data_IF_210443818407
#
_entry.id   IF_210443818407
#
_cell.length_a   1.000
_cell.length_b   1.000
_cell.length_c   1.000
_cell.angle_alpha   90.00
_cell.angle_beta   90.00
_cell.angle_gamma   90.00
#
_symmetry.space_group_name_H-M   'P 1'
#
loop_
_entity.id
_entity.type
_entity.pdbx_description
1 polymer ?
#
# COMPACT_ATOMS: atom_id res chain seq x y z
N UNK A 1 7.59 -10.21 -42.90
CA UNK A 1 8.07 -10.91 -42.06
C UNK A 1 7.46 -10.09 -40.43
N UNK A 2 6.55 -10.90 -40.22
CA UNK A 2 5.40 -10.16 -39.14
C UNK A 2 5.96 -10.17 -37.74
N UNK A 3 6.20 -9.46 -36.79
CA UNK A 3 6.98 -10.18 -35.49
C UNK A 3 5.93 -9.98 -34.74
N UNK A 4 6.03 -11.39 -34.35
CA UNK A 4 4.89 -12.30 -33.18
C UNK A 4 5.25 -10.97 -32.23
N UNK A 5 4.21 -10.28 -31.27
CA UNK A 5 3.82 -10.06 -30.09
C UNK A 5 3.61 -10.74 -29.31
N UNK A 6 4.42 -11.18 -28.16
CA UNK A 6 3.67 -12.30 -27.36
C UNK A 6 3.24 -11.28 -26.42
N UNK A 7 1.91 -11.11 -26.94
CA UNK A 7 1.10 -10.58 -25.75
C UNK A 7 0.48 -11.35 -24.50
N UNK A 8 1.41 -11.47 -23.07
CA UNK A 8 0.64 -11.28 -22.04
C UNK A 8 -0.50 -11.43 -21.53
N UNK A 9 -1.57 -11.87 -22.07
CA UNK A 9 -2.67 -11.80 -21.36
C UNK A 9 -3.31 -13.14 -20.89
N UNK A 10 -3.78 -13.12 -19.55
CA UNK A 10 -3.96 -14.19 -18.51
C UNK A 10 -4.40 -13.28 -17.32
N UNK A 11 -5.17 -12.23 -17.32
CA UNK A 11 -5.53 -11.61 -16.37
C UNK A 11 -6.88 -10.31 -16.93
N UNK A 12 -8.21 -11.49 -16.60
CA UNK A 12 -9.74 -11.50 -16.64
C UNK A 12 -10.62 -12.07 -15.96
N UNK A 13 -11.07 -11.90 -15.11
CA UNK A 13 -11.65 -10.17 -14.30
C UNK A 13 -12.87 -10.80 -13.37
N UNK A 14 -12.88 -9.73 -12.03
CA UNK A 14 -14.30 -9.80 -11.32
C UNK A 14 -14.99 -9.57 -12.45
N UNK A 15 -16.29 -10.40 -12.90
CA UNK A 15 -17.94 -9.78 -13.66
C UNK A 15 -17.99 -8.62 -13.07
N UNK A 16 -17.54 -7.84 -12.46
CA UNK A 16 -17.94 -6.06 -12.14
C UNK A 16 -18.69 -6.21 -12.58
N UNK A 17 -19.62 -6.61 -14.04
CA UNK A 17 -20.83 -6.68 -14.70
C UNK A 17 -21.99 -7.40 -14.02
N UNK A 18 -21.59 -8.00 -13.50
CA UNK A 18 -22.66 -8.94 -12.57
C UNK A 18 -23.21 -8.12 -11.50
N UNK A 19 -22.04 -7.49 -10.72
CA UNK A 19 -22.52 -6.65 -9.62
C UNK A 19 -23.61 -5.56 -9.59
N UNK A 20 -24.63 -4.99 -9.29
CA UNK A 20 -25.30 -3.84 -8.93
C UNK A 20 -23.93 -3.01 -9.08
N UNK A 21 -24.39 -1.61 -10.37
CA UNK A 21 -23.73 -0.64 -10.36
C UNK A 21 -22.82 0.17 -8.98
N UNK A 22 -24.04 0.77 -7.82
CA UNK A 22 -23.75 0.67 -7.02
C UNK A 22 -22.68 0.32 -5.88
N UNK A 23 -22.49 -1.20 -6.47
CA UNK A 23 -20.86 -1.55 -6.01
C UNK A 23 -19.97 -2.41 -6.47
N UNK A 24 -20.09 -1.84 -7.88
CA UNK A 24 -18.82 -1.64 -8.78
C UNK A 24 -17.28 -0.85 -8.51
N UNK A 25 -17.71 0.32 -7.32
CA UNK A 25 -16.41 0.82 -7.16
C UNK A 25 -15.92 0.37 -5.92
N UNK A 26 -16.90 -0.01 -4.68
CA UNK A 26 -16.31 -1.08 -3.75
C UNK A 26 -15.49 -2.46 -4.39
N UNK A 27 -16.14 -3.32 -5.33
CA UNK A 27 -15.84 -3.92 -5.92
C UNK A 27 -14.02 -3.98 -6.73
N UNK A 28 -13.94 -3.12 -6.87
CA UNK A 28 -13.15 -2.30 -8.02
C UNK A 28 -11.93 -1.99 -6.92
N UNK A 29 -12.63 -1.41 -5.88
CA UNK A 29 -11.52 -1.31 -4.27
C UNK A 29 -10.80 -2.56 -3.91
N UNK A 30 -11.47 -3.39 -3.61
CA UNK A 30 -10.69 -5.04 -3.17
C UNK A 30 -9.87 -5.23 -4.05
N UNK A 31 -10.88 -5.50 -5.61
CA UNK A 31 -9.58 -5.53 -6.66
C UNK A 31 -7.86 -5.08 -6.75
N UNK A 32 -8.29 -4.07 -6.39
CA UNK A 32 -7.22 -2.67 -6.18
C UNK A 32 -5.95 -3.27 -4.87
N UNK A 33 -6.59 -3.40 -3.86
CA UNK A 33 -6.45 -4.02 -2.43
C UNK A 33 -5.89 -5.48 -2.36
N UNK A 34 -5.99 -6.43 -3.35
CA UNK A 34 -5.50 -7.91 -3.52
C UNK A 34 -4.41 -7.81 -3.96
N UNK A 35 -4.66 -7.26 -5.39
CA UNK A 35 -3.91 -7.09 -6.06
C UNK A 35 -2.15 -6.68 -6.06
N UNK A 36 -2.30 -5.58 -4.94
CA UNK A 36 -1.39 -5.41 -4.45
C UNK A 36 -0.12 -6.40 -3.47
N UNK A 37 -0.63 -7.55 -3.76
CA UNK A 37 -0.29 -9.21 -3.14
C UNK A 37 0.26 -10.07 -3.59
N UNK A 38 0.28 -9.63 -5.32
CA UNK A 38 -0.17 -10.87 -5.97
C UNK A 38 1.14 -11.27 -6.47
N UNK A 39 2.19 -10.72 -6.45
CA UNK A 39 3.93 -11.52 -6.62
C UNK A 39 4.17 -12.37 -5.55
N UNK A 40 3.61 -12.40 -4.28
CA UNK A 40 3.50 -13.11 -3.03
C UNK A 40 2.89 -13.41 -2.24
N UNK A 41 2.09 -13.84 -2.68
CA UNK A 41 0.93 -13.78 -1.67
C UNK A 41 0.81 -14.41 -0.30
N UNK A 42 0.84 -13.53 0.72
CA UNK A 42 1.22 -14.10 1.89
C UNK A 42 0.20 -14.34 2.70
N UNK A 43 -0.52 -15.03 3.08
CA UNK A 43 -1.82 -15.16 4.16
C UNK A 43 -1.74 -14.72 5.51
N UNK A 44 -1.01 -14.83 5.92
CA UNK A 44 -0.46 -13.85 7.49
C UNK A 44 -0.39 -12.19 6.67
N UNK A 45 0.18 -11.58 6.45
CA UNK A 45 0.01 -10.33 5.87
C UNK A 45 -0.97 -9.74 5.36
N UNK A 46 -1.60 -10.49 4.42
CA UNK A 46 -3.13 -10.28 3.81
C UNK A 46 -4.31 -9.76 4.94
N UNK A 47 -4.06 -10.86 6.07
CA UNK A 47 -5.01 -11.34 7.19
C UNK A 47 -4.15 -9.66 8.32
N UNK A 48 -3.46 -9.62 8.38
CA UNK A 48 -3.05 -8.35 9.02
C UNK A 48 -3.67 -7.34 8.23
N UNK A 49 -3.40 -7.21 6.91
CA UNK A 49 -3.63 -5.89 5.95
C UNK A 49 -5.35 -6.05 6.50
N UNK A 50 -6.29 -6.67 6.11
CA UNK A 50 -7.81 -6.63 6.51
C UNK A 50 -7.93 -6.53 7.62
N UNK A 51 -7.31 -7.05 8.83
CA UNK A 51 -7.45 -6.67 10.31
C UNK A 51 -6.91 -4.94 10.57
N UNK A 52 -5.84 -4.58 10.14
CA UNK A 52 -5.60 -3.15 9.93
C UNK A 52 -6.50 -2.08 9.53
N UNK A 53 -7.69 -2.33 8.44
CA UNK A 53 -8.88 -1.56 8.06
C UNK A 53 -10.25 -2.15 9.10
N UNK A 54 -9.86 -2.35 10.38
CA UNK A 54 -10.64 -2.07 11.46
C UNK A 54 -11.77 -1.18 11.61
N UNK A 55 -12.68 -1.65 10.71
CA UNK A 55 -14.20 -0.95 10.29
C UNK A 55 -14.87 -1.43 9.97
N UNK A 56 -15.80 -1.11 9.65
CA UNK A 56 -17.36 -1.78 9.14
C UNK A 56 -17.28 -1.88 7.74
N UNK A 57 -15.94 -0.96 7.59
CA UNK A 57 -16.49 -1.76 5.61
C UNK A 57 -15.46 -2.79 5.03
N UNK A 58 -14.83 -3.56 5.83
CA UNK A 58 -14.37 -4.99 5.25
C UNK A 58 -13.87 -6.16 6.55
N UNK A 59 -14.69 -6.76 6.56
CA UNK A 59 -14.11 -8.32 7.34
C UNK A 59 -14.05 -9.43 6.47
N UNK A 60 -13.79 -10.10 7.15
CA UNK A 60 -13.84 -11.82 7.16
C UNK A 60 -14.07 -12.26 7.86
N UNK A 61 -15.60 -13.59 7.72
CA UNK A 61 -15.93 -14.43 8.26
C UNK A 61 -15.21 -15.84 8.09
N UNK A 62 -15.09 -16.47 7.08
CA UNK A 62 -14.55 -17.91 6.88
C UNK A 62 -13.18 -17.61 6.55
N UNK A 63 -12.39 -18.47 6.80
CA UNK A 63 -10.68 -18.70 6.30
C UNK A 63 -10.69 -20.76 6.58
N UNK A 64 -10.95 -20.72 5.36
CA UNK A 64 -10.13 -22.17 4.70
C UNK A 64 -8.98 -22.81 4.32
N UNK A 65 -8.88 -23.75 4.74
CA UNK A 65 -7.14 -24.36 3.83
C UNK A 65 -7.88 -25.63 3.35
N UNK A 66 -7.04 -26.63 2.45
CA UNK A 66 -7.44 -27.56 1.86
C UNK A 66 -6.13 -28.21 1.20
N UNK A 67 -5.93 -29.53 0.98
CA UNK A 67 -5.32 -29.73 -0.04
C UNK A 67 -5.86 -30.81 -0.96
N UNK A 68 -5.96 -31.07 -1.98
CA UNK A 68 -5.94 -31.42 -3.07
C UNK A 68 -5.34 -32.23 -3.70
N UNK A 69 -5.50 -34.30 -3.70
CA UNK A 69 -4.28 -34.55 -4.19
C UNK A 69 -5.30 -35.46 -5.43
N UNK A 70 -4.37 -35.02 -6.80
CA UNK A 70 -5.06 -35.93 -7.55
C UNK A 70 -3.53 -37.04 -8.60
N UNK A 71 -4.02 -38.29 -8.34
CA UNK A 71 -3.33 -39.23 -8.81
C UNK A 71 -2.71 -38.65 -10.45
N UNK A 72 -3.46 -38.13 -11.46
CA UNK A 72 -3.41 -38.31 -12.67
C UNK A 72 -3.71 -36.46 -13.26
N UNK A 73 -3.09 -36.34 -14.12
CA UNK A 73 -3.03 -34.60 -14.54
C UNK A 73 -4.25 -34.14 -15.68
N UNK A 74 -5.22 -34.47 -14.98
CA UNK A 74 -6.56 -33.88 -15.65
C UNK A 74 -7.06 -32.87 -14.90
N UNK A 75 -6.19 -31.77 -15.02
CA UNK A 75 -6.29 -30.03 -14.89
C UNK A 75 -7.92 -29.67 -14.40
N UNK A 76 -8.67 -30.35 -15.66
CA UNK A 76 -9.85 -30.25 -15.71
C UNK A 76 -11.06 -30.09 -14.56
N UNK A 77 -10.13 -32.09 -13.76
CA UNK A 77 -10.99 -32.72 -12.60
C UNK A 77 -10.98 -31.97 -11.61
N UNK A 78 -9.40 -31.61 -11.18
CA UNK A 78 -8.72 -30.47 -10.13
C UNK A 78 -9.72 -29.76 -10.48
N UNK A 79 -10.05 -28.53 -11.37
CA UNK A 79 -10.88 -27.36 -11.16
C UNK A 79 -12.17 -27.91 -10.86
N UNK A 80 -12.96 -28.57 -11.36
CA UNK A 80 -14.11 -29.17 -10.81
C UNK A 80 -14.14 -29.68 -9.29
N UNK A 81 -13.20 -30.29 -8.73
CA UNK A 81 -13.24 -30.24 -7.32
C UNK A 81 -12.77 -28.87 -6.65
N UNK A 82 -12.01 -28.33 -6.88
CA UNK A 82 -11.86 -26.65 -6.38
C UNK A 82 -13.32 -26.48 -6.47
N UNK A 83 -14.18 -26.15 -7.60
CA UNK A 83 -15.43 -25.66 -7.68
C UNK A 83 -16.64 -26.03 -6.85
N UNK A 84 -16.54 -27.30 -6.76
CA UNK A 84 -17.26 -27.74 -5.33
C UNK A 84 -17.04 -27.70 -4.09
N UNK A 85 -15.73 -27.62 -3.77
CA UNK A 85 -14.94 -27.31 -1.98
C UNK A 85 -15.56 -26.09 -2.27
N UNK A 86 -15.17 -25.38 -3.27
CA UNK A 86 -15.68 -23.97 -2.70
C UNK A 86 -17.04 -23.69 -2.80
N UNK A 87 -18.01 -24.19 -3.23
CA UNK A 87 -19.67 -24.50 -3.31
C UNK A 87 -19.63 -25.03 -2.36
N UNK A 88 -19.48 -26.19 -1.69
CA UNK A 88 -19.42 -26.35 -0.07
C UNK A 88 -19.29 -26.06 1.22
N UNK A 89 -17.97 -25.01 0.71
CA UNK A 89 -17.77 -24.69 1.79
C UNK A 89 -18.36 -22.74 2.40
N UNK A 90 -18.76 -22.40 1.30
CA UNK A 90 -18.66 -21.11 0.92
C UNK A 90 -20.74 -20.74 0.96
N UNK A 91 -21.52 -21.91 0.37
CA UNK A 91 -22.30 -22.31 -0.33
C UNK A 91 -22.49 -21.19 -1.57
N UNK A 92 -21.25 -20.67 -2.62
CA UNK A 92 -22.17 -20.46 -3.05
C UNK A 92 -21.79 -21.24 -4.74
N UNK A 93 -22.44 -20.79 -5.99
CA UNK A 93 -22.25 -21.46 -7.06
C UNK A 93 -20.78 -20.80 -8.28
N UNK A 94 -20.01 -21.62 -7.79
CA UNK A 94 -18.70 -20.79 -8.77
C UNK A 94 -18.34 -21.71 -10.03
N UNK A 95 -18.49 -20.97 -10.98
CA UNK A 95 -18.59 -21.69 -12.28
C UNK A 95 -17.61 -22.43 -12.82
N UNK A 96 -17.37 -23.64 -12.91
CA UNK A 96 -15.95 -24.44 -13.86
C UNK A 96 -15.22 -23.43 -14.97
N UNK A 97 -16.07 -22.74 -15.57
CA UNK A 97 -15.14 -21.77 -16.73
C UNK A 97 -14.33 -20.80 -15.61
N UNK A 98 -14.78 -20.38 -14.73
CA UNK A 98 -13.92 -19.30 -13.98
C UNK A 98 -13.03 -19.62 -13.15
N UNK A 99 -12.57 -21.12 -12.63
CA UNK A 99 -11.63 -21.71 -12.19
C UNK A 99 -10.44 -21.88 -13.33
N UNK A 100 -11.34 -22.42 -14.49
CA UNK A 100 -10.67 -23.16 -15.27
C UNK A 100 -9.32 -22.01 -15.93
N UNK A 101 -9.88 -21.07 -16.17
CA UNK A 101 -9.35 -19.89 -16.83
C UNK A 101 -8.08 -19.29 -16.22
N UNK A 102 -8.33 -19.76 -15.33
CA UNK A 102 -7.19 -19.30 -13.90
C UNK A 102 -6.06 -20.81 -13.77
N UNK A 103 -6.37 -21.57 -14.01
CA UNK A 103 -5.24 -22.79 -13.37
C UNK A 103 -4.49 -23.28 -14.75
N UNK A 104 -4.92 -22.15 -15.76
CA UNK A 104 -4.17 -22.71 -17.32
C UNK A 104 -2.85 -21.97 -17.55
N UNK A 105 -2.68 -21.08 -16.58
CA UNK A 105 -1.38 -19.85 -16.83
C UNK A 105 -0.21 -20.68 -16.38
N UNK A 106 0.64 -21.80 -17.12
CA UNK A 106 1.96 -22.01 -16.61
C UNK A 106 2.82 -21.47 -15.20
N UNK A 107 2.18 -20.88 -14.35
CA UNK A 107 3.14 -20.52 -13.06
C UNK A 107 2.44 -21.59 -11.49
N UNK A 108 3.21 -21.05 -10.66
CA UNK A 108 3.44 -22.45 -9.67
C UNK A 108 1.76 -21.53 -8.98
N UNK A 109 1.54 -20.52 -8.82
CA UNK A 109 0.26 -19.86 -7.83
C UNK A 109 -0.49 -18.87 -8.82
N UNK A 110 -1.89 -19.29 -8.32
CA UNK A 110 -2.81 -18.72 -9.00
C UNK A 110 -3.50 -17.76 -8.02
N UNK A 111 -4.23 -17.31 -8.34
CA UNK A 111 -5.09 -16.09 -7.18
C UNK A 111 -6.61 -16.03 -8.33
N UNK A 112 -7.41 -16.29 -7.70
CA UNK A 112 -9.16 -16.40 -7.86
C UNK A 112 -9.72 -15.27 -7.20
N UNK A 113 -10.39 -14.25 -7.52
CA UNK A 113 -11.56 -12.95 -6.90
C UNK A 113 -12.64 -13.62 -7.16
N UNK A 114 -13.17 -14.03 -6.50
CA UNK A 114 -14.66 -14.99 -7.17
C UNK A 114 -15.79 -14.04 -6.25
N UNK A 115 -16.71 -13.18 -7.08
CA UNK A 115 -17.70 -12.54 -5.93
C UNK A 115 -18.97 -12.87 -6.01
N UNK A 116 -19.57 -13.07 -4.93
CA UNK A 116 -20.84 -13.39 -5.18
C UNK A 116 -21.61 -12.49 -4.21
N UNK A 117 -22.74 -12.22 -5.19
CA UNK A 117 -23.86 -11.31 -5.01
C UNK A 117 -24.71 -12.36 -4.05
N UNK A 118 -24.86 -11.86 -2.67
CA UNK A 118 -26.33 -12.49 -2.21
C UNK A 118 -27.48 -11.20 -2.99
N UNK A 119 -28.39 -12.21 -3.39
CA UNK A 119 -29.89 -11.18 -4.22
C UNK A 119 -30.05 -9.63 -3.55
N UNK A 120 -30.39 -10.03 -2.19
CA UNK A 120 -31.19 -8.70 -1.35
C UNK A 120 -30.03 -7.88 -0.83
N UNK A 121 -28.26 -7.74 -1.19
CA UNK A 121 -27.31 -6.68 -0.71
C UNK A 121 -27.42 -5.17 -1.43
N UNK A 122 -27.95 -4.39 -0.81
CA UNK A 122 -27.65 -2.58 -1.34
C UNK A 122 -26.19 -1.92 -0.64
N UNK A 123 -26.18 -3.35 0.39
CA UNK A 123 -25.00 -1.93 1.56
C UNK A 123 -23.83 -2.74 1.36
N UNK A 124 -24.06 -3.96 1.25
CA UNK A 124 -22.63 -5.38 1.27
C UNK A 124 -22.90 -6.14 -0.13
N UNK A 125 -21.62 -6.77 -0.15
CA UNK A 125 -21.25 -8.00 -1.31
C UNK A 125 -20.32 -8.97 -0.41
N UNK A 126 -20.47 -10.03 -0.41
CA UNK A 126 -19.60 -11.25 -0.16
C UNK A 126 -18.31 -11.38 -1.58
N UNK A 127 -17.50 -11.48 -1.50
CA UNK A 127 -16.36 -11.54 -2.33
C UNK A 127 -15.20 -13.16 -1.38
N UNK A 128 -15.14 -14.34 -2.25
CA UNK A 128 -14.40 -15.32 -1.86
C UNK A 128 -12.95 -15.17 -2.34
N UNK A 129 -11.91 -14.76 -1.94
CA UNK A 129 -10.59 -14.75 -2.49
C UNK A 129 -10.19 -16.21 -2.71
N UNK A 130 -9.53 -17.02 -3.53
CA UNK A 130 -9.10 -18.34 -3.46
C UNK A 130 -7.51 -17.86 -4.10
N UNK A 131 -6.23 -18.58 -2.93
CA UNK A 131 -5.34 -19.07 -3.81
C UNK A 131 -5.39 -20.61 -3.95
N UNK A 132 -4.87 -20.73 -5.10
CA UNK A 132 -4.65 -22.28 -5.83
C UNK A 132 -2.90 -21.92 -5.98
N UNK A 133 -2.10 -22.86 -4.97
CA UNK A 133 -0.69 -23.45 -5.52
C UNK A 133 -0.63 -25.02 -6.28
N UNK A 134 -0.02 -25.09 -7.14
CA UNK A 134 0.16 -26.29 -7.76
C UNK A 134 1.55 -26.64 -7.76
N UNK A 135 1.45 -27.50 -6.94
CA UNK A 135 2.54 -28.58 -6.59
C UNK A 135 2.94 -29.70 -7.32
N UNK A 136 4.20 -30.42 -7.65
CA UNK A 136 4.36 -31.70 -7.92
C UNK A 136 4.76 -32.46 -6.63
N UNK A 137 4.26 -33.53 -6.92
CA UNK A 137 4.23 -34.48 -5.46
C UNK A 137 6.16 -34.71 -6.24
N UNK A 138 6.86 -34.95 -5.12
CA UNK A 138 8.24 -35.20 -4.97
C UNK A 138 8.57 -36.53 -5.46
N UNK A 139 7.82 -37.69 -4.94
CA UNK A 139 7.84 -38.71 -5.35
C UNK A 139 7.04 -39.33 -6.57
N UNK A 140 6.44 -38.83 -7.60
CA UNK A 140 6.00 -39.42 -8.31
C UNK A 140 5.95 -38.69 -9.92
N UNK A 141 6.34 -38.10 -11.12
CA UNK A 141 6.52 -38.03 -12.14
C UNK A 141 4.82 -36.94 -12.49
N UNK A 142 4.18 -37.70 -12.21
CA UNK A 142 2.43 -37.41 -12.44
C UNK A 142 1.81 -37.24 -11.60
N UNK A 143 1.88 -37.23 -10.19
CA UNK A 143 0.57 -36.67 -9.26
C UNK A 143 1.45 -35.47 -8.80
N UNK A 144 0.06 -34.33 -8.86
CA UNK A 144 0.26 -33.07 -8.71
C UNK A 144 -0.71 -33.02 -7.09
N UNK A 145 -0.59 -32.05 -6.69
CA UNK A 145 -1.60 -31.32 -5.67
C UNK A 145 -2.12 -30.21 -5.68
N UNK A 146 -2.97 -29.61 -5.05
CA UNK A 146 -3.35 -28.23 -5.20
C UNK A 146 -3.61 -28.11 -3.55
N UNK A 147 -2.90 -26.47 -3.49
CA UNK A 147 -2.86 -26.21 -1.81
C UNK A 147 -4.39 -25.09 -2.09
N UNK A 148 -5.19 -25.65 -1.63
CA UNK A 148 -6.16 -24.41 -2.04
C UNK A 148 -6.76 -23.50 -0.57
N UNK A 149 -6.28 -22.34 -0.39
CA UNK A 149 -7.02 -21.63 0.79
C UNK A 149 -7.70 -20.48 -0.25
N UNK A 150 -8.98 -20.31 1.28
CA UNK A 150 -9.85 -19.50 0.59
C UNK A 150 -10.24 -18.64 1.53
N UNK A 151 -11.16 -17.48 1.44
CA UNK A 151 -11.00 -16.63 2.54
C UNK A 151 -12.49 -16.01 2.03
N UNK A 152 -13.73 -15.78 2.99
CA UNK A 152 -14.70 -14.72 2.44
C UNK A 152 -14.39 -13.71 3.04
N UNK A 153 -15.05 -12.74 2.47
CA UNK A 153 -14.60 -11.20 2.78
C UNK A 153 -16.08 -10.54 2.78
N UNK A 154 -16.71 -10.12 3.84
CA UNK A 154 -18.20 -8.99 3.71
C UNK A 154 -17.50 -7.72 3.17
N UNK A 155 -17.83 -7.23 2.63
CA UNK A 155 -17.47 -5.84 2.17
C UNK A 155 -18.53 -4.96 1.67
N UNK A 156 -18.44 -3.47 2.26
CA UNK A 156 -19.76 -2.53 2.77
C UNK A 156 -18.98 -1.65 1.18
N UNK A 157 -20.53 -1.42 0.65
CA UNK A 157 -20.38 -0.55 -0.57
C UNK A 157 -19.56 0.78 -0.22
N UNK A 158 -19.32 1.53 0.87
CA UNK A 158 -18.59 2.25 1.34
C UNK A 158 -16.39 2.03 1.34
N UNK A 159 -16.66 0.91 1.49
CA UNK A 159 -15.33 0.55 1.18
C UNK A 159 -14.27 1.08 0.25
N UNK A 160 -13.45 1.51 0.55
CA UNK A 160 -12.43 2.37 -0.27
C UNK A 160 -11.15 1.59 0.58
N UNK A 161 -10.32 1.48 -1.15
CA UNK A 161 -8.67 1.36 -0.34
C UNK A 161 -8.88 2.82 0.12
N UNK A 162 -8.63 2.96 1.72
CA UNK A 162 -7.40 3.38 1.97
C UNK A 162 -6.38 4.29 0.69
N UNK A 163 -6.60 5.33 0.00
CA UNK A 163 -5.56 5.68 -1.28
C UNK A 163 -4.25 5.03 -0.18
N UNK A 164 -3.24 4.14 -0.52
CA UNK A 164 -1.75 4.61 0.05
C UNK A 164 -1.28 5.52 0.05
N UNK A 165 -1.01 5.28 1.69
CA UNK A 165 -0.85 6.11 2.60
C UNK A 165 -0.34 7.04 2.39
N UNK A 166 -0.79 8.20 2.15
CA UNK A 166 0.29 9.58 1.59
C UNK A 166 1.16 10.04 2.16
N UNK A 167 1.31 9.97 3.37
CA UNK A 167 2.49 10.15 4.30
C UNK A 167 2.34 8.69 5.54
N UNK A 168 3.70 8.17 5.14
CA UNK A 168 4.10 7.41 6.37
C UNK A 168 4.07 8.11 7.90
N UNK A 169 3.26 7.81 8.76
CA UNK A 169 2.70 7.76 9.68
C UNK A 169 3.61 7.61 11.12
N UNK A 170 3.96 8.38 11.82
CA UNK A 170 4.91 7.83 13.29
C UNK A 170 4.18 8.87 14.35
N UNK A 171 3.44 7.85 15.30
CA UNK A 171 3.07 8.98 16.52
C UNK A 171 2.90 8.30 17.62
N UNK A 172 3.68 9.06 18.67
CA UNK A 172 4.03 8.68 20.06
C UNK A 172 2.21 9.61 20.52
N UNK A 173 1.40 10.09 20.47
CA UNK A 173 0.31 10.48 20.92
C UNK A 173 -0.60 9.76 21.95
N UNK A 174 -0.97 10.03 23.25
CA UNK A 174 -2.01 9.52 23.90
C UNK A 174 -3.22 8.88 22.89
N UNK A 175 -3.88 8.29 23.67
CA UNK A 175 -4.95 7.73 22.96
C UNK A 175 -6.04 9.19 22.36
N UNK A 176 -6.48 10.25 23.45
CA UNK A 176 -7.48 11.30 23.20
C UNK A 176 -6.54 12.09 21.89
N UNK A 177 -5.67 12.03 21.18
CA UNK A 177 -5.10 13.06 20.13
C UNK A 177 -5.29 12.51 19.05
N UNK A 178 -4.96 10.59 19.04
CA UNK A 178 -4.60 9.87 17.67
C UNK A 178 -5.80 10.46 16.52
N UNK A 179 -6.83 10.48 16.75
CA UNK A 179 -7.74 11.18 15.90
C UNK A 179 -7.69 12.48 15.64
N UNK A 180 -7.64 13.24 16.45
CA UNK A 180 -7.16 14.82 15.77
C UNK A 180 -5.28 14.53 14.98
N UNK A 181 -4.62 13.62 15.00
CA UNK A 181 -4.08 13.63 14.36
C UNK A 181 -4.18 12.85 12.62
N UNK A 182 -5.27 12.24 12.84
CA UNK A 182 -5.73 11.24 11.71
C UNK A 182 -6.12 12.81 10.65
N UNK A 183 -7.10 13.55 11.01
CA UNK A 183 -7.16 15.06 10.09
C UNK A 183 -5.86 15.89 9.96
N UNK A 184 -4.97 15.64 10.82
CA UNK A 184 -3.67 16.40 9.62
C UNK A 184 -3.38 15.75 8.80
N UNK A 185 -3.15 14.32 8.63
CA UNK A 185 -2.96 13.20 7.74
C UNK A 185 -3.50 13.84 7.05
N UNK A 186 -5.08 13.70 6.76
CA UNK A 186 -6.28 13.95 5.59
C UNK A 186 -6.23 15.42 5.11
N UNK A 187 -5.48 16.47 6.06
CA UNK A 187 -5.64 17.48 5.67
C UNK A 187 -3.64 18.06 4.54
N UNK A 188 -2.82 17.26 5.44
CA UNK A 188 -1.53 17.51 4.35
C UNK A 188 -1.91 16.23 3.13
N UNK A 189 -2.77 15.24 3.24
CA UNK A 189 -2.94 14.41 2.13
C UNK A 189 -3.95 14.87 0.96
N UNK A 190 -4.53 15.94 1.69
CA UNK A 190 -5.25 16.91 0.02
C UNK A 190 -4.00 17.96 -0.58
N UNK A 191 -3.16 18.19 -0.39
CA UNK A 191 -1.97 18.96 -0.93
C UNK A 191 -1.16 18.07 -1.58
N UNK A 192 -1.06 16.74 -1.69
CA UNK A 192 -0.46 16.11 -2.64
C UNK A 192 -1.42 15.86 -3.86
N UNK A 193 -0.57 16.19 -5.05
CA UNK A 193 -1.22 16.07 -6.38
C UNK A 193 -1.26 14.77 -7.09
N UNK A 194 -2.68 14.59 -7.02
CA UNK A 194 -2.87 12.69 -7.38
C UNK A 194 -2.44 12.50 -8.87
N UNK A 195 -1.99 13.35 -9.66
CA UNK A 195 -1.25 12.18 -11.11
C UNK A 195 0.13 12.47 -10.85
N UNK A 196 1.06 13.48 -10.86
CA UNK A 196 2.05 13.36 -9.93
C UNK A 196 2.83 12.77 -8.98
N UNK A 197 1.94 12.76 -8.22
CA UNK A 197 2.12 12.57 -6.43
C UNK A 197 3.02 12.85 -5.84
N UNK A 198 3.30 14.44 -6.48
CA UNK A 198 4.31 15.19 -5.33
C UNK A 198 3.38 16.13 -4.66
N UNK A 199 3.99 16.41 -3.17
CA UNK A 199 3.53 17.16 -2.11
C UNK A 199 3.81 18.87 -2.63
N UNK A 200 2.51 19.29 -2.95
CA UNK A 200 2.59 20.68 -2.95
C UNK A 200 2.80 21.87 -1.69
N UNK A 201 4.02 21.51 -1.61
CA UNK A 201 4.51 22.99 -0.12
C UNK A 201 3.97 24.13 0.09
N UNK A 202 3.77 24.88 -1.46
CA UNK A 202 3.21 26.33 -1.19
C UNK A 202 1.75 25.79 -1.16
N UNK A 203 1.42 24.99 -1.36
CA UNK A 203 -0.22 25.23 -1.42
C UNK A 203 -0.45 24.62 -0.08
N UNK A 204 0.19 23.75 0.91
CA UNK A 204 0.19 23.33 2.01
C UNK A 204 0.62 24.55 3.35
N UNK A 205 1.76 25.05 2.84
CA UNK A 205 1.69 26.25 4.09
C UNK A 205 0.82 27.44 3.67
N UNK A 206 -0.03 27.44 2.67
CA UNK A 206 -1.26 28.39 2.17
C UNK A 206 -2.61 28.35 3.17
N UNK A 207 -2.64 26.97 3.13
CA UNK A 207 -3.75 26.13 3.88
C UNK A 207 -3.76 26.23 5.23
N UNK A 208 -2.09 26.26 5.79
CA UNK A 208 -1.75 26.13 7.51
C UNK A 208 -2.22 27.44 7.80
N UNK A 209 -1.34 28.53 7.13
CA UNK A 209 -1.90 30.24 7.15
C UNK A 209 -3.30 30.34 7.42
N UNK A 210 -4.37 29.63 6.05
CA UNK A 210 -5.75 29.95 6.48
C UNK A 210 -6.24 29.47 7.81
N UNK A 211 -5.79 27.66 8.22
CA UNK A 211 -6.37 27.67 9.63
C UNK A 211 -5.82 28.10 11.39
N UNK A 212 -4.82 29.06 10.86
CA UNK A 212 -4.11 29.55 12.10
C UNK A 212 -4.71 30.22 12.89
N UNK A 213 -4.66 29.49 13.73
CA UNK A 213 -5.73 30.16 15.54
C UNK A 213 -6.82 29.09 15.27
N UNK A 214 -7.07 28.15 14.65
CA UNK A 214 -8.53 27.82 14.69
C UNK A 214 -7.54 26.11 15.04
N UNK A 215 -6.76 26.10 15.76
CA UNK A 215 -6.86 24.87 16.66
C UNK A 215 -5.14 24.04 15.82
N UNK A 216 -4.53 24.76 14.99
CA UNK A 216 -4.05 24.93 14.07
C UNK A 216 -2.89 25.97 14.26
N UNK A 217 -1.58 25.90 14.69
CA UNK A 217 -0.29 26.79 14.59
C UNK A 217 0.79 26.64 13.90
N UNK A 218 1.31 26.99 13.09
CA UNK A 218 2.73 27.00 12.23
C UNK A 218 3.75 27.53 13.46
N UNK A 219 4.55 26.51 13.88
CA UNK A 219 5.84 27.31 14.69
C UNK A 219 7.19 27.53 13.54
N UNK A 220 7.56 26.67 12.79
CA UNK A 220 8.70 26.68 11.80
C UNK A 220 8.56 26.16 10.85
N UNK A 221 9.28 26.57 9.55
CA UNK A 221 9.73 25.77 8.47
C UNK A 221 11.18 25.33 8.19
N UNK A 222 11.71 24.63 8.07
CA UNK A 222 13.13 23.97 7.97
C UNK A 222 13.20 23.26 7.13
N UNK A 223 14.17 24.29 6.00
CA UNK A 223 14.73 23.57 4.64
C UNK A 223 16.45 22.94 4.52
N UNK A 224 16.88 22.13 4.01
CA UNK A 224 17.64 21.43 4.21
C UNK A 224 18.41 20.76 3.01
N UNK A 225 19.19 21.52 2.05
CA UNK A 225 19.40 20.80 1.16
C UNK A 225 21.02 20.13 0.81
N UNK A 226 21.26 18.71 0.47
CA UNK A 226 22.35 18.60 0.40
C UNK A 226 22.44 18.33 -1.25
N UNK A 227 23.79 19.32 -1.26
CA UNK A 227 24.34 19.72 -2.46
C UNK A 227 25.00 18.37 -3.14
N UNK A 228 24.92 18.94 -4.21
CA UNK A 228 24.92 17.78 -5.44
C UNK A 228 26.67 17.51 -5.60
N UNK A 229 26.82 15.85 -5.04
CA UNK A 229 28.18 15.75 -5.37
C UNK A 229 28.23 13.74 -5.39
N UNK A 230 29.14 13.70 -5.95
CA UNK A 230 29.51 12.27 -6.01
C UNK A 230 29.20 11.11 -4.78
N UNK A 231 28.39 10.91 -4.80
CA UNK A 231 27.90 10.09 -3.72
C UNK A 231 27.24 8.35 -3.81
N UNK A 232 26.76 7.73 -2.81
CA UNK A 232 26.21 6.91 -2.68
C UNK A 232 24.35 6.96 -2.22
N UNK A 233 23.49 6.39 -2.83
CA UNK A 233 22.58 6.77 -1.92
C UNK A 233 22.30 6.08 -0.21
N UNK A 234 22.82 5.58 0.10
CA UNK A 234 23.14 5.18 2.07
C UNK A 234 24.33 5.93 2.46
N UNK A 235 24.97 6.98 1.97
CA UNK A 235 25.46 7.97 2.59
C UNK A 235 24.69 8.84 2.47
N UNK A 236 24.00 9.37 1.77
CA UNK A 236 22.48 10.64 0.96
C UNK A 236 21.25 9.93 1.99
N UNK A 237 21.08 8.82 1.98
CA UNK A 237 19.92 8.57 3.10
C UNK A 237 20.32 8.79 4.66
N UNK A 238 21.72 8.28 4.93
CA UNK A 238 22.49 8.50 6.23
C UNK A 238 22.15 10.00 7.08
N UNK A 239 22.40 11.22 5.42
CA UNK A 239 22.66 12.46 5.52
C UNK A 239 20.53 12.86 5.83
N UNK A 240 19.83 12.53 5.22
CA UNK A 240 18.77 13.09 4.84
C UNK A 240 17.79 11.97 6.87
N UNK A 241 18.65 10.97 7.31
CA UNK A 241 17.89 10.65 7.88
C UNK A 241 18.64 11.03 9.61
N UNK A 242 20.12 11.79 9.51
CA UNK A 242 20.80 12.53 10.36
C UNK A 242 20.19 13.92 10.29
N UNK A 243 19.78 14.60 9.79
CA UNK A 243 18.93 15.76 9.41
C UNK A 243 17.09 15.27 9.75
N UNK A 244 16.35 14.66 9.48
CA UNK A 244 15.12 14.52 9.91
C UNK A 244 15.05 14.37 11.46
N UNK A 245 15.84 13.23 11.97
CA UNK A 245 16.06 13.18 13.21
C UNK A 245 17.21 14.47 14.38
N UNK A 246 18.07 15.45 14.12
CA UNK A 246 18.42 16.39 13.92
C UNK A 246 16.93 17.31 14.72
N UNK A 247 16.30 17.57 13.46
CA UNK A 247 15.08 18.31 13.69
C UNK A 247 13.92 17.96 14.70
N UNK A 248 13.62 16.72 14.85
CA UNK A 248 12.49 15.89 15.82
C UNK A 248 12.65 15.50 16.72
N UNK A 249 14.32 15.14 17.04
CA UNK A 249 14.52 14.44 18.61
C UNK A 249 14.35 15.44 19.41
N UNK A 250 14.42 16.48 19.69
CA UNK A 250 14.15 17.33 20.53
C UNK A 250 12.13 16.88 21.00
N UNK A 251 11.69 16.04 20.60
CA UNK A 251 10.49 16.03 21.00
C UNK A 251 9.85 14.48 20.77
N UNK A 252 10.96 13.38 19.46
CA UNK A 252 11.20 12.44 19.35
C UNK A 252 11.82 11.35 19.87
N UNK A 253 11.43 10.05 19.76
CA UNK A 253 12.59 9.16 20.64
C UNK A 253 13.22 8.99 19.10
N UNK A 254 14.45 8.88 19.30
CA UNK A 254 15.43 8.95 18.36
C UNK A 254 15.29 7.60 17.31
N UNK A 255 15.52 6.48 18.10
CA UNK A 255 16.00 4.94 17.69
C UNK A 255 14.87 4.41 17.10
N UNK A 256 13.37 4.67 17.42
CA UNK A 256 12.52 3.79 16.26
C UNK A 256 12.32 4.83 15.42
N UNK A 257 12.27 6.50 15.24
CA UNK A 257 11.99 6.83 14.56
C UNK A 257 13.53 7.22 13.45
N UNK A 258 14.75 6.82 13.62
CA UNK A 258 15.96 5.89 12.83
C UNK A 258 15.75 5.30 12.09
N UNK A 259 15.40 3.78 13.19
CA UNK A 259 14.26 3.10 12.45
C UNK A 259 13.29 2.78 11.55
N UNK A 260 12.89 3.78 11.43
CA UNK A 260 11.60 3.97 10.50
C UNK A 260 11.80 4.45 8.87
N UNK A 261 12.93 5.84 9.01
CA UNK A 261 13.13 6.64 8.13
C UNK A 261 14.05 5.47 7.16
N UNK A 262 14.80 4.40 7.77
CA UNK A 262 16.18 3.69 6.91
C UNK A 262 14.99 2.97 6.61
N UNK A 263 14.01 2.12 7.21
CA UNK A 263 13.44 1.47 5.93
C UNK A 263 12.64 1.97 5.08
N UNK A 264 12.09 3.09 5.51
CA UNK A 264 11.58 3.68 4.52
C UNK A 264 12.16 4.01 3.35
N UNK A 265 13.26 4.20 3.52
CA UNK A 265 14.41 4.69 1.90
C UNK A 265 15.06 3.72 1.68
N UNK A 266 14.88 2.26 2.18
CA UNK A 266 15.19 0.95 1.73
C UNK A 266 14.35 0.45 0.89
N UNK A 267 14.44 0.19 -0.58
CA UNK A 267 13.43 0.26 -1.62
C UNK A 267 13.10 -1.48 -1.59
N UNK A 268 13.44 -2.11 -1.01
CA UNK A 268 13.61 -4.15 -0.67
C UNK A 268 12.32 -3.70 0.05
N UNK A 269 11.94 -2.79 1.01
CA UNK A 269 11.34 -2.79 2.07
C UNK A 269 10.22 -1.30 2.31
N UNK A 270 10.31 -0.48 0.88
CA UNK A 270 9.68 0.75 0.21
C UNK A 270 7.70 -0.08 0.41
N UNK A 271 7.30 0.08 1.54
CA UNK A 271 5.96 -0.78 1.40
C UNK A 271 4.63 0.52 0.94
N UNK A 272 5.26 1.69 -0.09
CA UNK A 272 4.59 2.26 -0.56
C UNK A 272 4.50 3.73 0.20
N UNK A 273 5.53 3.99 0.87
CA UNK A 273 5.59 4.96 1.76
C UNK A 273 6.64 6.12 1.41
N UNK A 274 7.47 5.26 -0.49
CA UNK A 274 8.03 6.74 -0.82
C UNK A 274 7.75 6.27 -2.50
N UNK A 275 7.44 7.76 -3.20
CA UNK A 275 7.06 7.52 -4.35
C UNK A 275 8.43 8.14 -5.37
N UNK A 276 8.46 7.13 -6.71
CA UNK A 276 9.39 7.38 -7.83
C UNK A 276 8.91 8.57 -8.87
N UNK A 277 9.15 9.35 -8.63
CA UNK A 277 8.85 10.32 -10.25
C UNK A 277 9.85 10.52 -11.19
N UNK A 278 9.46 10.07 -12.48
CA UNK A 278 10.62 10.65 -13.50
C UNK A 278 9.73 11.97 -14.03
N UNK A 279 10.71 12.80 -14.21
CA UNK A 279 9.77 13.99 -15.12
C UNK A 279 10.71 13.65 -16.54
N UNK A 280 9.76 13.44 -17.95
CA UNK A 280 9.99 13.35 -18.78
C UNK A 280 10.92 14.23 -19.88
N UNK A 281 10.73 15.60 -19.13
CA UNK A 281 11.99 16.29 -19.66
C UNK A 281 13.28 16.85 -19.51
N UNK A 282 13.72 15.57 -18.85
CA UNK A 282 15.19 16.30 -17.90
C UNK A 282 15.69 14.24 -17.37
N UNK A 283 17.03 14.17 -17.79
CA UNK A 283 17.55 12.92 -17.32
C UNK A 283 17.57 12.78 -15.40
N UNK A 284 16.95 13.28 -15.04
CA UNK A 284 16.59 13.30 -13.37
C UNK A 284 15.43 12.48 -12.87
N UNK A 285 15.79 11.45 -12.40
CA UNK A 285 14.83 10.98 -11.02
C UNK A 285 14.39 11.24 -9.50
N UNK A 286 13.54 11.31 -9.54
CA UNK A 286 13.07 11.44 -8.06
C UNK A 286 12.76 10.46 -6.94
N UNK A 287 13.31 10.69 -6.14
CA UNK A 287 12.32 9.92 -5.22
C UNK A 287 12.03 10.27 -3.89
N UNK A 288 10.79 10.92 -2.76
CA UNK A 288 10.01 11.46 -2.45
C UNK A 288 9.59 10.71 -1.53
N UNK A 289 10.20 10.55 -0.18
CA UNK A 289 9.66 10.12 1.22
C UNK A 289 9.10 11.52 1.90
N UNK A 290 7.53 10.92 2.21
CA UNK A 290 6.92 11.74 2.87
C UNK A 290 6.57 11.19 4.66
N UNK A 291 6.60 12.41 5.66
CA UNK A 291 6.52 11.54 6.52
C UNK A 291 5.79 12.42 7.62
N UNK A 292 5.08 12.43 8.87
CA UNK A 292 4.13 12.72 9.50
C UNK A 292 4.31 12.26 11.25
N UNK A 293 4.80 13.32 11.82
CA UNK A 293 5.57 12.89 13.44
C UNK A 293 4.52 13.43 14.31
N UNK A 294 3.92 13.04 15.00
CA UNK A 294 2.81 13.20 16.38
C UNK A 294 3.68 13.13 17.50
N UNK A 295 3.80 14.41 18.55
CA UNK A 295 4.63 13.85 19.78
C UNK A 295 3.17 14.61 20.35
N UNK A 296 3.06 14.30 21.78
CA UNK A 296 2.30 15.18 23.43
C UNK A 296 3.66 16.51 23.26
N UNK A 297 2.94 17.34 23.83
CA UNK A 297 3.60 18.15 24.30
C UNK A 297 3.63 18.06 25.84
N UNK A 298 4.62 18.36 26.93
CA UNK A 298 4.78 17.78 28.04
C UNK A 298 3.98 18.79 29.02
N UNK A 299 3.64 18.39 29.68
CA UNK A 299 2.46 19.28 30.55
C UNK A 299 1.28 19.52 30.17
N UNK A 300 1.13 19.42 28.78
CA UNK A 300 -0.37 20.06 28.13
C UNK A 300 -1.39 19.05 26.92
N UNK A 301 -1.85 18.51 27.87
CA UNK A 301 -3.02 17.35 27.27
C UNK A 301 -3.94 17.68 26.44
N UNK A 302 -4.08 18.93 25.84
CA UNK A 302 -4.77 19.32 24.37
C UNK A 302 -4.25 19.46 23.19
N UNK A 303 -2.80 19.70 23.51
CA UNK A 303 -1.87 20.10 22.21
C UNK A 303 -1.02 19.14 22.39
N UNK A 304 -0.53 18.91 20.92
CA UNK A 304 0.19 18.41 20.42
C UNK A 304 1.50 18.98 19.59
N UNK A 305 3.27 18.40 18.58
CA UNK A 305 3.73 18.45 18.10
C UNK A 305 3.32 17.48 16.78
N UNK A 306 2.94 18.42 15.81
CA UNK A 306 2.82 17.62 13.85
C UNK A 306 4.08 17.97 12.80
N UNK A 307 5.17 17.27 13.05
CA UNK A 307 6.27 17.51 11.70
C UNK A 307 5.56 16.72 10.61
N UNK A 308 5.12 17.70 9.72
CA UNK A 308 4.77 16.85 8.62
C UNK A 308 6.22 17.02 7.48
N UNK A 309 7.08 16.36 6.94
CA UNK A 309 8.55 16.46 6.29
C UNK A 309 8.05 15.61 4.83
N UNK A 310 9.14 16.31 3.91
CA UNK A 310 8.93 14.96 2.92
C UNK A 310 10.80 15.57 2.47
N UNK A 311 11.22 14.16 2.49
CA UNK A 311 12.48 14.28 1.49
C UNK A 311 12.71 13.68 0.04
N UNK A 312 13.12 14.08 -0.64
CA UNK A 312 13.37 14.01 -2.15
C UNK A 312 14.83 13.86 -2.25
N UNK A 313 15.12 12.69 -2.59
CA UNK A 313 16.08 12.02 -3.27
C UNK A 313 16.32 12.49 -5.17
N UNK A 314 17.35 13.51 -5.91
CA UNK A 314 17.21 13.07 -6.99
C UNK A 314 18.79 12.32 -7.81
N UNK A 315 18.85 11.85 -8.81
CA UNK A 315 19.70 11.57 -9.74
C UNK A 315 19.39 11.35 -11.16
N UNK A 316 21.04 11.35 -11.43
CA UNK A 316 21.08 11.67 -13.08
C UNK A 316 20.43 10.50 -13.69
N UNK A 317 19.33 9.68 -13.18
CA UNK A 317 18.68 8.41 -14.00
C UNK A 317 17.20 8.41 -14.49
N UNK A 318 16.78 7.61 -15.72
CA UNK A 318 16.11 7.99 -16.57
C UNK A 318 15.10 6.80 -16.26
N UNK A 319 15.38 5.79 -15.30
CA UNK A 319 14.65 4.50 -15.19
C UNK A 319 14.32 3.99 -13.65
N UNK A 320 13.41 3.71 -12.69
CA UNK A 320 13.15 3.46 -11.54
C UNK A 320 14.25 2.48 -11.79
N UNK A 321 13.83 1.50 -12.28
CA UNK A 321 14.90 0.30 -12.33
C UNK A 321 16.40 0.58 -11.78
N UNK A 322 16.63 1.60 -12.76
CA UNK A 322 18.45 2.04 -12.59
C UNK A 322 18.36 2.94 -11.18
N UNK A 323 17.61 4.10 -10.70
CA UNK A 323 17.17 4.55 -9.32
C UNK A 323 17.14 3.20 -8.27
N UNK A 324 16.77 2.54 -8.50
CA UNK A 324 16.51 1.31 -7.45
C UNK A 324 18.26 0.41 -7.66
N UNK A 325 18.82 0.31 -8.72
CA UNK A 325 19.84 -0.15 -9.19
C UNK A 325 20.58 0.48 -8.13
N UNK A 326 20.84 1.46 -7.85
CA UNK A 326 21.97 2.82 -7.23
C UNK A 326 22.03 2.31 -5.95
N UNK A 327 20.90 1.87 -5.25
CA UNK A 327 20.96 1.29 -4.16
C UNK A 327 22.41 0.14 -3.83
N UNK A 328 22.93 -0.21 -5.01
CA UNK A 328 23.82 -1.54 -4.67
C UNK A 328 25.00 -0.95 -4.64
N UNK A 329 25.38 0.17 -4.75
CA UNK A 329 26.63 1.40 -3.96
C UNK A 329 27.61 1.29 -5.03
N UNK A 330 26.50 2.04 -6.29
CA UNK A 330 27.27 2.56 -7.41
C UNK A 330 26.98 4.09 -6.83
N UNK A 331 28.27 4.52 -6.99
CA UNK A 331 28.57 6.36 -7.16
C UNK A 331 28.01 7.05 -8.46
N UNK A 332 27.26 8.03 -7.85
CA UNK A 332 26.47 8.94 -9.57
C UNK A 332 26.20 10.12 -8.41
N UNK A 333 25.94 10.93 -9.05
CA UNK A 333 25.88 12.63 -8.96
C UNK A 333 24.19 12.56 -8.35
N UNK A 334 24.26 12.71 -7.13
CA UNK A 334 23.38 12.64 -6.01
C UNK A 334 22.89 14.08 -5.74
N UNK A 335 21.51 14.75 -5.01
CA UNK A 335 21.41 15.62 -4.42
C UNK A 335 20.08 15.12 -3.73
N UNK A 336 19.89 15.94 -2.55
CA UNK A 336 18.59 15.75 -1.65
C UNK A 336 18.31 17.05 -1.40
N UNK A 337 17.58 17.51 -0.91
CA UNK A 337 16.26 18.21 -0.28
C UNK A 337 15.15 17.76 1.06
N UNK A 338 14.92 17.94 2.10
CA UNK A 338 14.51 17.60 3.30
C UNK A 338 13.96 18.97 3.30
N UNK A 339 12.45 18.99 3.60
CA UNK A 339 11.52 19.97 4.21
C UNK A 339 10.86 19.69 5.63
N UNK A 340 11.30 20.45 6.42
CA UNK A 340 9.93 19.82 7.71
C UNK A 340 9.10 21.05 7.94
N UNK A 341 7.54 20.92 8.17
CA UNK A 341 6.83 21.89 8.81
C UNK A 341 6.88 21.88 9.93
N UNK A 342 7.00 22.16 11.50
CA UNK A 342 6.70 22.11 12.90
C UNK A 342 5.23 22.37 12.92
N UNK A 343 4.23 22.25 13.46
CA UNK A 343 2.88 22.65 13.87
C UNK A 343 2.55 21.91 15.46
N UNK A 344 1.83 23.06 15.70
CA UNK A 344 1.14 22.79 17.26
C UNK A 344 -0.37 22.97 16.74
N UNK A 345 -0.81 21.57 17.60
CA UNK A 345 -2.40 21.08 17.04
C UNK A 345 -3.22 20.89 18.53
N UNK A 346 -4.30 21.79 18.13
CA UNK A 346 -5.25 21.56 19.31
C UNK A 346 -5.88 20.13 19.11
N UNK A 347 -6.81 19.51 20.28
CA UNK A 347 -7.57 18.74 20.12
C UNK A 347 -8.66 19.01 19.58
N UNK A 348 -8.81 20.30 19.38
CA UNK A 348 -10.02 20.97 18.52
C UNK A 348 -9.94 21.04 17.18
N UNK A 349 -8.61 20.32 16.51
CA UNK A 349 -8.51 21.07 15.13
C UNK A 349 -9.71 19.68 14.51
N UNK A 350 -10.11 20.63 13.57
CA UNK A 350 -10.69 19.71 12.24
C UNK A 350 -10.56 20.01 11.26
N UNK A 351 -9.72 19.17 10.20
CA UNK A 351 -9.18 19.59 8.92
C UNK A 351 -10.12 20.24 7.66
N UNK A 352 -11.27 20.25 8.09
CA UNK A 352 -12.16 20.76 7.21
C UNK A 352 -13.07 21.64 7.82
#
# INVERSE_FOLDING_TARGET
MTSNSIVHRGRKYFELSKLPSSLQPAATNVYNFVSAYSDKFDWVVFKAAIDAYNGEAIKYETVISTTIRHSDINISNLVAQVAEFLANAFGVQVERSEVEAQVTGNKSNYYAVLAASKPDLTEFFDCILVTIKLDKEAASEQSFFAEVHAIQLIINKSFKVASQPKFDVFSQLPPPLVHVNDHIIEFASSNVDPETREFNWTEFKRAVDTKNGKGLTYENIRTNAIQRSDSTIPLVVDQVVSYLTAVCTAKVDKPPLEHRLRTAFNPSSNEGKAWFSSRQSGQVSEFQYRGIFGVPIEGVDDYFYSFVATATIKAEETHESGFLGLFRSTETKLSAEVKVLELIVSKTFSGF
#
